data_IF_307894604677
#
_entry.id   IF_307894604677
#
_cell.length_a   1.000
_cell.length_b   1.000
_cell.length_c   1.000
_cell.angle_alpha   90.00
_cell.angle_beta   90.00
_cell.angle_gamma   90.00
#
_symmetry.space_group_name_H-M   'P 1'
#
loop_
_entity.id
_entity.type
_entity.pdbx_description
1 polymer ?
#
# COMPACT_ATOMS: atom_id res chain seq x y z
N UNK A 1 -25.05 -35.05 -18.28
CA UNK A 1 -25.61 -33.39 -18.29
C UNK A 1 -25.06 -33.22 -16.61
N UNK A 2 -23.61 -33.15 -16.53
CA UNK A 2 -23.49 -32.27 -15.19
C UNK A 2 -23.76 -30.88 -14.62
N UNK A 3 -24.92 -30.89 -13.47
CA UNK A 3 -25.77 -29.43 -13.50
C UNK A 3 -24.31 -28.95 -12.45
N UNK A 4 -23.63 -27.59 -13.36
CA UNK A 4 -23.09 -26.36 -12.85
C UNK A 4 -23.77 -26.30 -11.65
N UNK A 5 -23.37 -26.19 -10.66
CA UNK A 5 -23.85 -25.60 -9.35
C UNK A 5 -23.77 -24.11 -9.51
N UNK A 6 -24.74 -23.57 -9.49
CA UNK A 6 -24.61 -21.40 -9.45
C UNK A 6 -24.12 -21.35 -8.13
N UNK A 7 -23.15 -21.40 -7.59
CA UNK A 7 -22.11 -20.72 -6.59
C UNK A 7 -22.20 -19.03 -6.86
N UNK A 8 -23.25 -18.73 -6.74
CA UNK A 8 -23.30 -16.80 -6.12
C UNK A 8 -21.95 -17.03 -4.95
N UNK A 9 -21.17 -16.55 -4.79
CA UNK A 9 -20.71 -16.33 -3.26
C UNK A 9 -20.70 -15.33 -2.47
N UNK A 10 -21.07 -15.27 -1.44
CA UNK A 10 -21.64 -14.68 -0.58
C UNK A 10 -21.17 -13.25 -1.07
N UNK A 11 -22.31 -12.10 -0.71
CA UNK A 11 -21.39 -10.40 -1.09
C UNK A 11 -20.31 -10.25 -0.47
N UNK A 12 -19.23 -9.82 -1.16
CA UNK A 12 -17.79 -8.98 -0.44
C UNK A 12 -18.29 -7.93 0.33
N UNK A 13 -17.62 -7.52 1.51
CA UNK A 13 -18.22 -6.13 2.10
C UNK A 13 -16.44 -5.64 1.66
N UNK A 14 -16.42 -5.30 0.78
CA UNK A 14 -15.19 -4.37 0.24
C UNK A 14 -14.68 -3.00 1.44
N UNK A 15 -15.68 -2.58 2.08
CA UNK A 15 -14.80 -1.79 3.34
C UNK A 15 -14.29 -2.33 4.25
N UNK A 16 -14.85 -4.21 4.42
CA UNK A 16 -14.22 -4.86 5.74
C UNK A 16 -12.95 -5.09 4.60
N UNK A 17 -12.49 -5.43 3.02
CA UNK A 17 -11.46 -6.08 2.84
C UNK A 17 -10.63 -4.76 3.08
N UNK A 18 -11.04 -3.61 2.68
CA UNK A 18 -10.01 -2.73 2.92
C UNK A 18 -9.21 -2.04 3.99
N UNK A 19 -10.40 -2.49 4.86
CA UNK A 19 -9.69 -2.62 6.30
C UNK A 19 -8.98 -3.13 6.97
N UNK A 20 -8.80 -4.54 6.49
CA UNK A 20 -8.03 -5.39 6.84
C UNK A 20 -6.35 -5.44 6.02
N UNK A 21 -7.05 -5.05 4.52
CA UNK A 21 -6.11 -4.61 4.18
C UNK A 21 -4.93 -3.34 4.49
N UNK A 22 -5.60 -2.61 5.14
CA UNK A 22 -4.93 -1.27 5.43
C UNK A 22 -4.35 -1.53 7.04
N UNK A 23 -4.58 -3.01 7.72
CA UNK A 23 -4.21 -3.29 8.77
C UNK A 23 -3.11 -4.10 8.65
N UNK A 24 -3.00 -4.84 7.32
CA UNK A 24 -2.26 -5.72 7.18
C UNK A 24 -0.59 -4.66 6.58
N UNK A 25 -0.67 -3.61 5.95
CA UNK A 25 0.29 -2.76 5.27
C UNK A 25 0.54 -1.91 6.64
N UNK A 26 -0.63 -1.37 8.01
CA UNK A 26 0.43 -0.85 9.02
C UNK A 26 1.00 -1.96 9.78
N UNK A 27 0.51 -3.04 9.68
CA UNK A 27 1.44 -4.05 10.77
C UNK A 27 2.96 -4.16 10.01
N UNK A 28 2.66 -4.52 8.61
CA UNK A 28 4.15 -4.44 7.82
C UNK A 28 4.77 -3.02 7.83
N UNK A 29 4.41 -2.19 7.72
CA UNK A 29 5.60 -0.75 7.90
C UNK A 29 6.40 -1.12 9.43
N UNK A 30 5.23 -0.76 10.73
CA UNK A 30 5.33 -1.01 11.86
C UNK A 30 6.88 -1.75 12.36
N UNK A 31 6.35 -3.46 12.06
CA UNK A 31 7.58 -4.34 11.95
C UNK A 31 8.79 -4.03 11.09
N UNK A 32 9.18 -3.08 9.95
CA UNK A 32 9.85 -2.69 9.25
C UNK A 32 10.38 -1.80 9.83
N UNK A 33 10.07 -0.45 10.51
CA UNK A 33 10.17 0.63 10.97
C UNK A 33 10.97 -0.01 12.31
N UNK A 34 10.51 -0.80 13.38
CA UNK A 34 10.97 -1.65 14.31
C UNK A 34 12.65 -2.11 14.05
N UNK A 35 12.28 -3.06 13.20
CA UNK A 35 14.00 -3.28 12.23
C UNK A 35 14.51 -2.70 11.93
N UNK A 36 14.39 -1.97 11.13
CA UNK A 36 15.46 -0.67 10.82
C UNK A 36 16.01 0.13 11.77
N UNK A 37 14.78 0.89 13.18
CA UNK A 37 15.91 1.57 14.24
C UNK A 37 16.46 0.54 15.14
N UNK A 38 15.98 -0.97 15.46
CA UNK A 38 17.24 -1.83 15.70
C UNK A 38 18.31 -2.13 15.65
N UNK A 39 18.34 -1.80 14.14
CA UNK A 39 19.91 -1.80 13.19
C UNK A 39 20.80 -0.75 13.46
N UNK A 40 19.91 0.53 13.74
CA UNK A 40 20.45 1.93 14.12
C UNK A 40 20.47 2.45 12.42
N UNK A 41 19.50 2.31 11.98
CA UNK A 41 19.32 2.89 10.85
C UNK A 41 18.20 4.38 11.28
N UNK A 42 18.04 5.29 10.37
CA UNK A 42 17.14 6.84 10.83
C UNK A 42 15.94 6.03 10.24
N UNK A 43 15.03 6.71 11.34
CA UNK A 43 13.30 6.27 11.41
C UNK A 43 13.30 7.07 9.66
N UNK A 44 13.16 7.59 9.09
CA UNK A 44 13.18 9.04 8.05
C UNK A 44 12.51 8.20 7.41
N UNK A 45 12.97 7.64 6.47
CA UNK A 45 12.88 6.73 5.39
C UNK A 45 11.24 5.65 5.97
N UNK A 46 11.77 4.94 7.10
CA UNK A 46 9.84 4.11 7.57
C UNK A 46 8.93 5.48 7.62
N UNK A 47 9.18 6.83 8.21
CA UNK A 47 8.04 7.59 8.32
C UNK A 47 7.56 8.16 6.95
N UNK A 48 8.66 8.73 6.23
CA UNK A 48 7.93 9.01 4.57
C UNK A 48 7.14 8.06 4.03
N UNK A 49 7.98 7.06 3.66
CA UNK A 49 6.75 5.80 3.11
C UNK A 49 5.76 5.59 4.33
N UNK A 50 5.40 5.46 5.07
CA UNK A 50 4.05 5.32 6.05
C UNK A 50 2.79 6.20 5.97
N UNK A 51 3.91 7.56 5.82
CA UNK A 51 2.51 8.86 5.42
C UNK A 51 2.55 8.53 3.85
N UNK A 52 3.20 8.45 2.98
CA UNK A 52 3.02 8.36 1.23
C UNK A 52 1.31 7.09 1.23
N UNK A 53 1.59 5.87 2.22
CA UNK A 53 0.80 5.50 2.24
C UNK A 53 -0.47 5.92 2.58
N UNK A 54 -0.37 6.13 3.79
CA UNK A 54 -1.43 6.77 4.80
C UNK A 54 -2.31 8.01 4.04
N UNK A 55 -1.64 8.71 3.26
CA UNK A 55 -2.04 9.14 2.01
C UNK A 55 -3.28 9.20 1.45
N UNK A 56 -3.64 7.74 1.72
CA UNK A 56 -4.80 7.25 1.09
C UNK A 56 -4.48 6.63 -0.39
N UNK A 57 -5.62 6.86 -1.39
CA UNK A 57 -5.97 6.23 -2.64
C UNK A 57 -7.15 5.25 -2.71
N UNK A 58 -7.55 5.03 -3.91
CA UNK A 58 -8.52 4.14 -4.00
C UNK A 58 -8.73 2.57 -3.69
N UNK A 59 -7.21 1.75 -3.25
CA UNK A 59 -6.82 0.63 -2.77
C UNK A 59 -7.33 -0.15 -4.03
N UNK A 60 -7.72 0.40 -5.44
CA UNK A 60 -8.21 -0.60 -6.37
C UNK A 60 -7.62 -2.28 -6.76
N UNK A 61 -6.14 -2.00 -6.88
CA UNK A 61 -5.20 -3.10 -7.14
C UNK A 61 -5.63 -4.05 -6.15
N UNK A 62 -5.75 -4.14 -5.04
CA UNK A 62 -5.45 -4.72 -3.93
C UNK A 62 -6.99 -5.55 -3.61
N UNK A 63 -7.87 -4.82 -4.09
CA UNK A 63 -9.83 -4.92 -4.08
C UNK A 63 -9.90 -5.73 -5.76
N UNK A 64 -9.43 -5.53 -6.19
CA UNK A 64 -9.08 -6.20 -7.98
C UNK A 64 -8.81 -7.66 -7.70
N UNK A 65 -7.22 -7.70 -6.71
CA UNK A 65 -6.97 -8.81 -6.63
C UNK A 65 -7.80 -10.18 -5.69
N UNK A 66 -8.69 -9.94 -4.83
CA UNK A 66 -9.67 -10.03 -4.18
C UNK A 66 -10.57 -10.92 -4.55
N UNK A 67 -11.33 -9.66 -5.54
CA UNK A 67 -12.42 -10.27 -6.37
C UNK A 67 -12.44 -10.96 -7.43
N UNK A 68 -10.92 -11.07 -7.91
CA UNK A 68 -10.63 -11.82 -8.78
C UNK A 68 -10.06 -13.33 -8.03
N UNK A 69 -9.86 -13.54 -7.18
CA UNK A 69 -9.93 -14.59 -5.96
C UNK A 69 -10.98 -15.53 -5.42
N UNK A 70 -12.02 -13.92 -4.96
CA UNK A 70 -13.43 -14.79 -4.83
C UNK A 70 -14.05 -15.23 -5.99
N UNK A 71 -14.24 -14.49 -7.54
CA UNK A 71 -14.55 -15.10 -8.72
C UNK A 71 -13.99 -16.53 -9.12
N UNK A 72 -12.78 -16.74 -8.52
CA UNK A 72 -11.71 -17.98 -9.04
C UNK A 72 -12.68 -19.44 -8.11
N UNK A 73 -12.51 -19.21 -6.96
CA UNK A 73 -12.56 -19.91 -6.25
C UNK A 73 -13.92 -20.11 -5.32
N UNK A 74 -14.98 -19.06 -5.37
CA UNK A 74 -16.00 -19.04 -4.56
C UNK A 74 -16.24 -19.20 -3.18
N UNK A 75 -15.19 -18.54 -2.67
CA UNK A 75 -15.25 -18.40 -1.13
C UNK A 75 -14.85 -17.46 -0.78
N UNK A 76 -14.90 -16.85 0.88
CA UNK A 76 -14.02 -15.98 1.29
C UNK A 76 -12.78 -15.76 1.08
N UNK A 77 -12.10 -14.60 0.96
CA UNK A 77 -10.51 -14.76 1.07
C UNK A 77 -10.11 -14.86 2.29
N UNK A 78 -8.35 -15.86 1.76
CA UNK A 78 -7.92 -15.99 3.36
C UNK A 78 -7.40 -15.13 3.64
N UNK A 79 -6.71 -15.21 5.21
CA UNK A 79 -5.45 -14.17 5.41
C UNK A 79 -4.13 -14.17 4.33
N UNK A 80 -4.01 -15.21 3.97
CA UNK A 80 -2.74 -14.81 2.84
C UNK A 80 -3.28 -14.55 1.50
N UNK A 81 -4.56 -14.76 0.94
CA UNK A 81 -4.72 -13.52 0.01
C UNK A 81 -5.30 -12.06 0.39
N UNK A 82 -5.26 -12.04 1.37
CA UNK A 82 -5.07 -10.61 2.08
C UNK A 82 -3.67 -10.07 1.77
N UNK A 83 -2.73 -10.44 2.56
CA UNK A 83 -1.45 -10.29 2.57
C UNK A 83 -0.62 -10.14 1.07
N UNK A 84 -1.40 -10.97 -0.30
CA UNK A 84 -1.00 -10.87 -1.64
C UNK A 84 -1.45 -9.27 -1.66
N UNK A 85 -2.88 -9.11 -1.53
CA UNK A 85 -3.62 -7.96 -1.89
C UNK A 85 -2.66 -6.31 -1.25
N UNK A 86 -1.74 -6.75 -0.23
CA UNK A 86 -1.56 -5.70 0.73
C UNK A 86 -0.43 -5.68 0.11
N UNK A 87 0.37 -6.77 -0.21
CA UNK A 87 2.01 -6.50 -1.20
C UNK A 87 1.70 -5.80 -2.92
N UNK A 88 0.83 -5.87 -3.26
CA UNK A 88 0.44 -5.47 -4.61
C UNK A 88 0.09 -3.69 -4.61
N UNK A 89 -0.64 -3.49 -3.33
CA UNK A 89 -0.51 -1.56 -3.19
C UNK A 89 1.02 -1.49 -2.39
N UNK A 90 1.69 -2.16 -1.81
CA UNK A 90 3.24 -2.34 -1.34
C UNK A 90 4.15 -1.61 -2.93
N UNK A 91 3.82 -2.46 -3.58
CA UNK A 91 4.61 -2.43 -5.11
C UNK A 91 4.23 -1.24 -5.97
N UNK A 92 2.77 -0.90 -5.82
CA UNK A 92 2.07 0.14 -6.80
C UNK A 92 2.94 1.81 -6.30
N UNK A 93 2.99 1.52 -4.58
CA UNK A 93 3.82 2.72 -3.97
C UNK A 93 5.21 3.26 -4.22
N UNK A 94 5.74 1.76 -4.53
CA UNK A 94 7.36 1.55 -4.95
C UNK A 94 7.49 2.44 -6.34
N UNK A 95 6.33 1.91 -7.55
CA UNK A 95 5.93 2.22 -9.11
C UNK A 95 6.02 3.89 -8.54
N UNK A 96 4.94 4.33 -7.63
CA UNK A 96 4.51 5.73 -8.17
C UNK A 96 5.82 6.92 -7.24
N UNK A 97 6.53 6.20 -6.56
CA UNK A 97 7.60 7.43 -5.81
C UNK A 97 8.71 6.79 -6.85
N UNK A 98 8.95 6.35 -7.73
CA UNK A 98 9.83 6.12 -8.72
C UNK A 98 9.56 6.77 -10.36
N UNK A 99 8.46 7.09 -10.31
CA UNK A 99 7.49 7.68 -11.22
C UNK A 99 7.87 9.25 -10.57
N UNK A 100 7.82 9.62 -9.57
CA UNK A 100 7.82 10.36 -9.06
C UNK A 100 9.91 11.43 -9.42
N UNK A 101 10.49 10.48 -9.77
CA UNK A 101 11.38 10.54 -9.50
C UNK A 101 12.01 11.06 -11.04
N UNK A 102 11.67 9.95 -11.58
CA UNK A 102 11.89 9.84 -13.21
C UNK A 102 11.28 11.01 -14.06
N UNK A 103 10.03 11.40 -13.50
CA UNK A 103 8.96 12.38 -14.31
C UNK A 103 9.40 13.92 -13.69
N UNK A 104 10.42 13.98 -12.50
CA UNK A 104 10.61 14.97 -11.94
C UNK A 104 9.46 15.95 -10.89
N UNK A 105 8.42 14.93 -10.72
CA UNK A 105 7.15 15.18 -10.16
C UNK A 105 7.48 16.33 -8.66
N UNK A 106 6.84 17.03 -8.99
CA UNK A 106 6.76 18.12 -7.62
C UNK A 106 5.82 17.81 -6.32
N UNK A 107 4.83 17.05 -6.94
CA UNK A 107 3.13 17.03 -6.24
C UNK A 107 2.99 15.64 -6.58
N UNK A 108 2.14 14.78 -5.69
CA UNK A 108 1.67 13.81 -6.06
C UNK A 108 0.03 13.46 -4.67
N UNK A 109 -0.92 13.63 -5.01
CA UNK A 109 -2.06 13.79 -4.63
C UNK A 109 -2.51 14.12 -4.02
N UNK A 110 -2.38 16.31 -4.90
CA UNK A 110 -2.24 17.47 -3.48
C UNK A 110 -1.02 17.45 -2.46
N UNK A 111 -0.18 16.72 -2.15
CA UNK A 111 1.12 16.52 -1.08
C UNK A 111 2.51 16.69 -1.95
N UNK A 112 3.41 17.12 -1.58
CA UNK A 112 4.86 16.60 -2.05
C UNK A 112 4.91 15.36 -1.88
N UNK A 113 5.81 15.54 -3.30
CA UNK A 113 6.30 13.81 -3.41
C UNK A 113 7.26 13.42 -2.69
N UNK A 114 7.69 12.16 -2.43
CA UNK A 114 8.48 11.72 -1.44
C UNK A 114 10.43 11.81 -1.67
N UNK A 115 10.66 12.49 -2.55
CA UNK A 115 12.14 13.38 -2.99
C UNK A 115 12.02 14.61 -2.28
N UNK A 116 10.97 15.15 -2.71
CA UNK A 116 10.82 16.43 -2.32
C UNK A 116 10.81 16.34 -0.69
N UNK A 117 9.54 15.98 -0.16
CA UNK A 117 9.20 16.10 1.36
C UNK A 117 10.90 15.56 1.81
N UNK A 118 11.96 14.52 1.71
CA UNK A 118 13.08 14.23 1.73
C UNK A 118 14.29 15.84 1.50
N UNK A 119 14.16 16.27 0.48
CA UNK A 119 15.11 17.23 0.20
C UNK A 119 14.47 18.57 1.29
N UNK A 120 13.00 18.86 1.30
CA UNK A 120 12.91 19.76 2.58
C UNK A 120 13.29 20.05 3.53
N UNK A 121 13.60 18.31 4.22
CA UNK A 121 14.29 18.28 5.48
C UNK A 121 15.41 18.31 5.15
N UNK A 122 16.50 18.16 4.59
CA UNK A 122 17.80 18.28 4.46
C UNK A 122 18.06 18.96 3.80
N UNK A 123 17.54 20.17 3.32
CA UNK A 123 18.05 21.36 3.08
C UNK A 123 18.84 22.27 4.12
N UNK A 124 19.75 22.44 4.45
CA UNK A 124 20.44 23.09 5.22
C UNK A 124 19.83 24.81 4.72
N UNK A 125 19.13 25.40 5.51
CA UNK A 125 19.42 26.98 5.61
C UNK A 125 21.02 27.45 4.73
N UNK A 126 21.27 27.59 3.46
CA UNK A 126 21.76 28.48 3.42
C UNK A 126 21.05 29.91 3.81
N UNK A 127 21.65 30.24 4.72
CA UNK A 127 21.30 31.61 5.77
C UNK A 127 21.96 32.63 4.55
N UNK A 128 21.47 33.68 4.32
CA UNK A 128 22.53 34.61 3.60
C UNK A 128 23.37 35.18 4.44
#
# INVERSE_FOLDING_TARGET
MTTTPALSPPPLDLADVRRHIEEVLEEFLMSKAAAAHAQGLPDEASHVIAQFLAAGGKRLRPLLCVLGWQAAIAQPPTQAVIRVAAALEMFHAFCLIHDDIIDNSTTRRGAPTVHRTLTARHTVDEAP
#
